data_IF_516436193497
#
_entry.id   IF_516436193497
#
_cell.length_a   1.000
_cell.length_b   1.000
_cell.length_c   1.000
_cell.angle_alpha   90.00
_cell.angle_beta   90.00
_cell.angle_gamma   90.00
#
_symmetry.space_group_name_H-M   'P 1'
#
loop_
_entity.id
_entity.type
_entity.pdbx_description
1 polymer ?
#
# COMPACT_ATOMS: atom_id res chain seq x y z
N UNK A 1 16.18 9.02 -14.24
CA UNK A 1 15.05 9.24 -15.55
C UNK A 1 13.78 9.48 -14.41
N UNK A 2 13.16 10.72 -14.25
CA UNK A 2 12.25 10.99 -13.51
C UNK A 2 10.67 10.89 -14.02
N UNK A 3 10.06 10.04 -13.05
CA UNK A 3 8.59 9.51 -13.49
C UNK A 3 7.71 10.21 -14.46
N UNK A 4 7.54 10.28 -15.58
CA UNK A 4 7.07 10.82 -16.23
C UNK A 4 5.16 10.41 -16.25
N UNK A 5 4.83 11.86 -17.13
CA UNK A 5 3.07 11.99 -16.76
C UNK A 5 2.62 10.19 -17.50
N UNK A 6 2.85 10.09 -18.40
CA UNK A 6 2.26 8.90 -18.74
C UNK A 6 2.29 7.49 -18.35
N UNK A 7 3.56 7.30 -17.08
CA UNK A 7 3.67 6.35 -16.07
C UNK A 7 2.81 6.74 -15.40
N UNK A 8 2.62 8.02 -14.48
CA UNK A 8 1.43 8.26 -13.68
C UNK A 8 -0.36 8.01 -13.99
N UNK A 9 -0.34 8.26 -15.18
CA UNK A 9 -1.38 8.14 -15.69
C UNK A 9 -1.78 6.09 -15.84
N UNK A 10 -0.78 5.62 -16.11
CA UNK A 10 -1.01 3.95 -15.82
C UNK A 10 -1.09 3.52 -14.68
N UNK A 11 -0.13 4.24 -13.86
CA UNK A 11 -0.58 3.85 -11.99
C UNK A 11 -2.05 3.83 -11.68
N UNK A 12 -2.44 5.31 -12.10
CA UNK A 12 -3.78 5.48 -11.48
C UNK A 12 -4.87 3.83 -12.11
N UNK A 13 -4.64 3.88 -13.18
CA UNK A 13 -5.22 2.33 -13.78
C UNK A 13 -5.08 1.33 -13.10
N UNK A 14 -3.36 1.23 -12.60
CA UNK A 14 -3.28 -0.60 -12.08
C UNK A 14 -4.23 -0.09 -10.47
N UNK A 15 -4.30 1.17 -10.09
CA UNK A 15 -5.19 0.90 -8.63
C UNK A 15 -6.70 1.46 -8.78
N UNK A 16 -7.31 1.74 -9.87
CA UNK A 16 -8.20 1.66 -10.21
C UNK A 16 -9.20 0.19 -10.97
N UNK A 17 -8.44 -0.39 -11.34
CA UNK A 17 -8.27 -1.84 -12.16
C UNK A 17 -8.63 -3.30 -10.50
N UNK A 18 -7.77 -2.92 -9.76
CA UNK A 18 -7.45 -3.59 -8.37
C UNK A 18 -8.91 -2.92 -7.84
N UNK A 19 -9.28 -2.12 -7.87
CA UNK A 19 -10.65 -1.51 -6.81
C UNK A 19 -11.84 -2.15 -7.90
N UNK A 20 -12.00 -1.96 -9.15
CA UNK A 20 -13.35 -2.68 -10.17
C UNK A 20 -12.88 -4.19 -9.44
N UNK A 21 -11.95 -4.85 -9.49
CA UNK A 21 -11.69 -6.21 -9.49
C UNK A 21 -12.58 -6.73 -8.23
N UNK A 22 -12.32 -6.12 -6.88
CA UNK A 22 -13.13 -6.84 -5.98
C UNK A 22 -14.49 -6.34 -5.85
N UNK A 23 -15.15 -5.29 -6.65
CA UNK A 23 -16.45 -4.69 -6.62
C UNK A 23 -17.38 -5.94 -6.50
N UNK A 24 -17.20 -6.69 -6.98
CA UNK A 24 -18.39 -7.35 -7.54
C UNK A 24 -18.44 -9.11 -5.87
N UNK A 25 -17.58 -8.48 -4.89
CA UNK A 25 -17.42 -8.95 -3.24
C UNK A 25 -17.78 -8.23 -2.35
N UNK A 26 -18.40 -7.47 -2.69
CA UNK A 26 -19.19 -6.29 -2.11
C UNK A 26 -20.44 -6.94 -1.16
N UNK A 27 -20.40 -6.54 0.06
CA UNK A 27 -21.37 -7.26 0.79
C UNK A 27 -21.63 -8.84 0.99
N UNK A 28 -20.38 -9.75 0.49
CA UNK A 28 -20.59 -10.99 0.17
C UNK A 28 -19.79 -11.65 1.81
N UNK A 29 -19.63 -11.25 2.76
CA UNK A 29 -19.05 -11.89 3.50
C UNK A 29 -17.59 -12.77 2.87
N UNK A 30 -16.56 -12.29 2.19
CA UNK A 30 -15.57 -13.48 1.74
C UNK A 30 -14.59 -12.10 1.48
N UNK A 31 -14.02 -11.84 2.49
CA UNK A 31 -12.66 -10.66 1.95
C UNK A 31 -11.46 -11.51 1.49
N UNK A 32 -11.02 -13.09 1.52
CA UNK A 32 -10.61 -13.88 1.06
C UNK A 32 -10.17 -13.58 -0.86
N UNK A 33 -11.24 -13.88 -0.95
CA UNK A 33 -11.67 -13.65 -2.19
C UNK A 33 -11.52 -12.35 -3.05
N UNK A 34 -12.10 -11.03 -2.43
CA UNK A 34 -11.88 -9.76 -2.74
C UNK A 34 -10.45 -9.42 -2.67
N UNK A 35 -9.96 -9.40 -1.64
CA UNK A 35 -8.15 -9.28 -2.05
C UNK A 35 -7.39 -10.20 -3.08
N UNK A 36 -7.83 -11.04 -3.06
CA UNK A 36 -7.15 -12.08 -4.10
C UNK A 36 -7.52 -11.59 -5.35
N UNK A 37 -8.76 -11.07 -6.00
CA UNK A 37 -9.02 -10.22 -6.95
C UNK A 37 -8.56 -8.85 -6.83
N UNK A 38 -8.09 -8.27 -5.89
CA UNK A 38 -7.58 -6.58 -6.04
C UNK A 38 -6.13 -6.69 -5.95
N UNK A 39 -5.24 -8.15 -5.55
CA UNK A 39 -3.84 -8.57 -5.95
C UNK A 39 -3.60 -8.71 -7.27
N UNK A 40 -4.63 -9.94 -7.56
CA UNK A 40 -4.19 -10.40 -9.15
C UNK A 40 -4.45 -9.51 -10.39
N UNK A 41 -5.44 -8.18 -9.81
CA UNK A 41 -5.65 -7.36 -10.87
C UNK A 41 -4.36 -6.23 -11.01
N UNK A 42 -4.11 -5.91 -10.12
CA UNK A 42 -2.69 -5.08 -9.53
C UNK A 42 -1.70 -5.40 -10.14
N UNK A 43 -1.41 -7.01 -9.69
CA UNK A 43 0.24 -7.34 -10.43
C UNK A 43 -0.28 -7.69 -11.93
N UNK A 44 -1.27 -7.97 -12.24
CA UNK A 44 -1.48 -7.81 -13.95
C UNK A 44 -1.44 -6.47 -14.32
N UNK A 45 -1.63 -5.56 -13.92
CA UNK A 45 -1.61 -3.96 -14.92
C UNK A 45 -0.03 -3.66 -14.55
N UNK A 46 0.64 -3.95 -13.13
CA UNK A 46 1.91 -3.51 -13.45
C UNK A 46 2.88 -4.72 -13.94
N UNK A 47 2.32 -5.36 -14.57
CA UNK A 47 3.17 -6.24 -15.35
C UNK A 47 2.68 -6.19 -17.35
N UNK A 48 2.20 -5.15 -17.09
CA UNK A 48 2.34 -4.12 -18.57
C UNK A 48 3.00 -3.12 -18.38
N UNK A 49 3.36 -2.53 -17.78
CA UNK A 49 4.59 -1.10 -17.29
C UNK A 49 5.93 -1.75 -18.08
N UNK A 50 6.11 -1.16 -18.66
CA UNK A 50 7.42 -1.02 -18.84
C UNK A 50 8.91 -0.34 -18.33
N UNK A 51 8.72 -1.39 -17.07
CA UNK A 51 9.57 -0.99 -15.56
C UNK A 51 10.15 -2.36 -15.30
N UNK A 52 11.29 -2.07 -14.33
CA UNK A 52 11.76 -3.06 -13.50
C UNK A 52 11.37 -2.69 -12.17
N UNK A 53 10.35 -2.79 -12.21
CA UNK A 53 9.76 -3.01 -10.70
C UNK A 53 10.39 -3.94 -9.68
N UNK A 54 10.43 -3.39 -8.27
CA UNK A 54 10.55 -4.18 -7.20
C UNK A 54 9.64 -3.81 -5.77
N UNK A 55 9.02 -4.85 -5.42
CA UNK A 55 7.85 -4.49 -4.32
C UNK A 55 8.87 -4.21 -3.04
N UNK A 56 8.70 -3.15 -2.42
CA UNK A 56 9.94 -3.40 -1.25
C UNK A 56 8.50 -2.39 -0.01
N UNK A 57 7.67 -2.36 -0.26
CA UNK A 57 6.61 -2.64 1.03
C UNK A 57 5.46 -3.37 0.06
N UNK A 58 4.55 -4.76 0.81
CA UNK A 58 3.70 -5.44 0.25
C UNK A 58 3.41 -6.40 1.36
N UNK A 59 2.81 -7.30 0.99
CA UNK A 59 1.93 -7.88 1.87
C UNK A 59 2.15 -9.15 1.82
N UNK A 60 2.45 -9.64 3.16
CA UNK A 60 2.84 -11.18 3.57
C UNK A 60 4.34 -11.55 3.00
N UNK A 61 4.95 -12.57 3.34
CA UNK A 61 6.11 -13.35 2.67
C UNK A 61 5.66 -13.98 1.59
N UNK A 62 7.69 -14.58 1.01
CA UNK A 62 7.10 -15.24 -0.14
C UNK A 62 6.54 -16.32 -0.47
N UNK A 63 6.19 -17.00 0.46
CA UNK A 63 5.16 -18.37 0.41
C UNK A 63 3.93 -18.00 0.58
N UNK A 64 3.14 -16.82 1.39
CA UNK A 64 1.85 -16.43 1.02
C UNK A 64 1.50 -15.77 -0.01
N UNK A 65 1.17 -16.75 -1.71
CA UNK A 65 0.27 -16.45 -2.48
C UNK A 65 -0.72 -16.45 -2.40
N UNK A 66 -1.66 -15.49 -2.25
CA UNK A 66 -1.65 -14.70 -3.89
C UNK A 66 -1.22 -13.22 -3.93
N UNK A 67 -0.32 -12.79 -2.29
CA UNK A 67 -0.44 -11.13 -1.66
C UNK A 67 1.09 -10.71 -2.54
N UNK A 68 1.11 -9.75 -2.91
CA UNK A 68 2.05 -8.98 -3.55
C UNK A 68 3.28 -8.59 -2.26
N UNK A 69 4.24 -9.73 -2.32
CA UNK A 69 5.65 -9.80 -1.16
C UNK A 69 6.58 -9.02 -1.71
N UNK A 70 7.42 -8.68 -0.80
CA UNK A 70 8.24 -7.48 -0.27
C UNK A 70 9.73 -8.73 -1.36
N UNK A 71 10.51 -8.31 -2.48
CA UNK A 71 11.04 -8.72 -3.37
C UNK A 71 10.83 -9.24 -4.41
N UNK A 72 8.98 -9.13 -5.03
CA UNK A 72 8.76 -9.55 -5.97
C UNK A 72 8.88 -8.59 -6.88
N UNK A 73 9.22 -9.39 -8.29
CA UNK A 73 9.97 -8.06 -9.38
C UNK A 73 8.77 -8.54 -10.21
N UNK A 74 8.32 -7.30 -10.71
CA UNK A 74 7.42 -6.64 -11.11
C UNK A 74 7.34 -5.66 -12.46
N UNK A 75 6.67 -5.61 -13.76
CA UNK A 75 6.74 -4.96 -15.00
C UNK A 75 7.20 -5.78 -15.97
N UNK A 76 7.17 -5.40 -17.32
CA UNK A 76 7.18 -5.77 -18.33
C UNK A 76 8.79 -5.96 -18.72
N UNK A 77 9.48 -5.19 -17.67
CA UNK A 77 10.89 -5.40 -17.88
C UNK A 77 11.38 -3.00 -19.07
N UNK A 78 12.55 -2.69 -18.95
CA UNK A 78 12.63 -1.12 -19.26
C UNK A 78 13.82 -0.70 -19.17
N UNK A 79 13.70 0.56 -19.25
CA UNK A 79 15.09 1.33 -18.80
C UNK A 79 15.11 2.07 -17.33
N UNK A 80 13.82 1.79 -16.68
CA UNK A 80 13.31 2.22 -15.67
C UNK A 80 13.21 1.35 -14.27
N UNK A 81 13.98 1.52 -13.61
CA UNK A 81 13.72 0.69 -12.13
C UNK A 81 13.32 1.40 -10.97
N UNK A 82 11.91 1.26 -10.40
CA UNK A 82 11.48 1.31 -9.88
C UNK A 82 11.39 0.55 -8.58
N UNK A 83 11.43 1.44 -7.03
CA UNK A 83 10.81 0.45 -6.32
C UNK A 83 9.05 0.67 -6.22
N UNK A 84 8.27 -0.25 -5.67
CA UNK A 84 7.11 -0.30 -5.49
C UNK A 84 6.59 -0.44 -3.83
N UNK A 85 5.73 0.02 -3.63
CA UNK A 85 4.65 0.20 -2.58
C UNK A 85 3.17 0.07 -2.28
N UNK A 86 2.81 -1.30 -2.06
CA UNK A 86 1.28 -1.59 -2.39
C UNK A 86 0.54 -2.03 -1.30
N UNK A 87 -0.77 -1.76 -1.05
CA UNK A 87 -1.61 -2.23 -0.69
C UNK A 87 -2.77 -2.68 -1.42
N UNK A 88 -3.00 -4.09 -1.91
CA UNK A 88 -4.12 -3.93 -3.20
C UNK A 88 -5.59 -3.90 -2.98
N UNK A 89 -5.87 -3.71 -1.71
CA UNK A 89 -7.10 -3.56 -1.22
C UNK A 89 -7.20 -3.43 0.61
N UNK A 90 -6.68 -2.19 0.97
CA UNK A 90 -6.78 -1.55 2.26
C UNK A 90 -7.96 -1.82 2.55
N UNK A 91 -8.34 -2.51 4.38
CA UNK A 91 -9.69 -2.68 4.43
C UNK A 91 -10.49 -3.47 3.75
N UNK A 92 -10.18 -4.88 3.83
CA UNK A 92 -10.77 -6.18 2.84
C UNK A 92 -11.77 -6.94 3.78
N UNK A 93 -12.27 -6.18 4.81
CA UNK A 93 -13.15 -6.56 5.45
C UNK A 93 -14.40 -5.46 5.50
N UNK A 94 -13.87 -4.33 5.05
CA UNK A 94 -14.84 -3.21 4.43
C UNK A 94 -15.69 -3.55 3.13
N UNK A 95 -15.12 -4.14 2.30
CA UNK A 95 -15.47 -4.58 0.84
C UNK A 95 -16.35 -6.11 1.81
N UNK A 96 -16.40 -6.92 2.56
CA UNK A 96 -16.86 -8.19 2.24
C UNK A 96 -18.26 -8.05 2.95
N UNK A 97 -18.00 -6.55 4.27
CA UNK A 97 -19.45 -6.22 4.65
C UNK A 97 -19.93 -5.20 4.18
N UNK A 98 -19.76 -4.89 3.21
CA UNK A 98 -20.37 -3.41 2.83
C UNK A 98 -20.31 -2.47 3.33
N UNK A 99 -19.27 -1.93 4.09
CA UNK A 99 -18.52 -0.59 4.80
C UNK A 99 -17.86 -0.12 3.95
N UNK A 100 -17.95 1.93 4.32
CA UNK A 100 -17.29 2.76 3.14
C UNK A 100 -15.64 2.40 4.01
N UNK A 101 -14.54 2.75 3.02
CA UNK A 101 -13.34 3.34 3.67
C UNK A 101 -11.94 2.43 3.55
N UNK A 102 -12.71 1.59 2.56
CA UNK A 102 -11.74 0.52 1.61
C UNK A 102 -11.02 1.44 0.10
N UNK A 103 -9.96 1.13 0.57
CA UNK A 103 -9.32 1.67 -0.70
C UNK A 103 -7.79 0.86 -1.48
N UNK A 104 -7.31 1.43 -2.60
CA UNK A 104 -6.35 0.29 -3.23
C UNK A 104 -5.25 1.03 -3.03
N UNK A 105 -4.21 1.17 -2.85
CA UNK A 105 -3.32 2.15 -2.75
C UNK A 105 -1.84 1.51 -3.56
N UNK A 106 -1.07 2.58 -3.97
CA UNK A 106 0.52 2.28 -4.47
C UNK A 106 1.07 3.65 -4.28
N UNK A 107 2.35 3.10 -4.21
CA UNK A 107 3.53 4.26 -4.52
C UNK A 107 4.29 4.11 -5.20
N UNK A 108 5.32 5.08 -5.97
CA UNK A 108 6.55 4.53 -6.72
C UNK A 108 7.41 5.72 -6.69
N UNK A 109 8.88 5.08 -6.72
CA UNK A 109 9.79 5.48 -6.55
C UNK A 109 11.03 5.33 -7.71
N UNK A 110 11.88 6.19 -8.17
CA UNK A 110 13.01 5.18 -8.47
C UNK A 110 13.50 4.64 -7.36
N UNK A 111 14.42 3.60 -8.04
CA UNK A 111 15.12 2.60 -7.22
C UNK A 111 15.53 3.25 -6.07
N UNK A 112 15.92 2.34 -4.68
CA UNK A 112 16.17 3.34 -3.95
C UNK A 112 15.70 3.83 -3.08
N UNK A 113 14.45 4.99 -3.28
CA UNK A 113 13.87 5.98 -2.64
C UNK A 113 12.54 6.13 -1.97
N UNK A 114 12.01 4.02 -1.75
CA UNK A 114 11.80 4.30 -1.07
C UNK A 114 12.21 3.52 0.21
N UNK A 115 11.60 3.80 1.80
CA UNK A 115 11.81 3.39 3.04
C UNK A 115 11.07 2.20 2.82
N UNK A 116 12.35 1.09 3.34
CA UNK A 116 11.44 -0.19 3.70
C UNK A 116 11.84 -0.34 4.85
N UNK A 117 10.47 0.03 5.23
CA UNK A 117 10.03 -0.14 6.93
C UNK A 117 9.35 -2.13 6.90
N UNK A 118 9.68 -2.50 8.35
CA UNK A 118 9.65 -3.76 8.74
C UNK A 118 8.00 -3.20 9.25
N UNK A 119 7.08 -4.48 8.60
CA UNK A 119 6.02 -4.67 8.96
C UNK A 119 5.51 -4.65 9.98
N UNK A 120 5.69 -3.84 10.82
CA UNK A 120 5.38 -3.80 12.35
C UNK A 120 4.50 -2.55 13.10
N UNK A 121 3.74 -3.14 13.98
CA UNK A 121 2.91 -1.57 14.69
C UNK A 121 3.69 -0.80 15.24
N UNK A 122 3.57 0.23 15.47
CA UNK A 122 4.34 1.18 16.35
C UNK A 122 3.33 2.13 17.55
N UNK A 123 3.52 2.79 18.37
CA UNK A 123 2.95 3.48 19.20
C UNK A 123 3.22 5.16 18.44
N UNK A 124 2.15 5.95 18.08
CA UNK A 124 2.47 7.34 17.38
C UNK A 124 2.05 8.40 18.35
N UNK A 125 2.15 9.57 18.06
CA UNK A 125 1.66 10.51 19.28
C UNK A 125 1.94 12.01 17.81
N UNK A 126 0.22 12.29 17.78
CA UNK A 126 0.50 13.36 16.99
C UNK A 126 0.06 14.59 17.96
N UNK A 127 1.10 15.82 18.09
CA UNK A 127 0.34 17.04 18.74
C UNK A 127 0.52 18.08 17.41
N UNK A 128 0.43 19.48 18.23
CA UNK A 128 -0.07 20.16 17.97
C UNK A 128 1.93 20.76 17.93
N UNK A 129 1.86 22.14 16.58
CA UNK A 129 3.34 22.46 16.86
C UNK A 129 3.48 23.94 17.87
N UNK A 130 2.50 23.94 18.21
CA UNK A 130 2.21 24.98 19.38
C UNK A 130 2.73 24.34 21.03
N UNK A 131 2.80 23.12 20.96
CA UNK A 131 3.41 22.41 22.16
C UNK A 131 4.90 22.15 22.07
N UNK A 132 5.21 22.77 23.52
CA UNK A 132 6.45 22.26 23.14
C UNK A 132 7.35 21.03 23.45
N UNK A 133 8.42 20.92 22.40
CA UNK A 133 9.06 19.73 21.85
C UNK A 133 9.41 18.74 23.45
N UNK A 134 9.32 19.38 24.58
CA UNK A 134 9.71 18.43 25.87
C UNK A 134 8.45 18.43 27.09
N UNK A 135 7.29 18.67 26.39
CA UNK A 135 6.30 18.35 27.08
C UNK A 135 5.48 17.09 26.78
N UNK A 136 5.91 16.63 26.07
CA UNK A 136 5.40 15.20 25.54
C UNK A 136 6.31 14.23 24.82
N UNK A 137 5.89 13.09 25.39
CA UNK A 137 7.10 12.19 24.79
C UNK A 137 6.32 10.54 25.08
N UNK A 138 6.32 10.40 24.42
CA UNK A 138 5.76 8.84 24.36
C UNK A 138 5.43 7.54 25.68
N UNK A 139 7.43 7.80 25.83
CA UNK A 139 7.32 6.99 26.80
C UNK A 139 6.42 7.72 28.41
N UNK A 140 5.78 8.99 28.35
CA UNK A 140 5.46 9.37 28.87
C UNK A 140 3.95 8.82 29.80
N UNK A 141 3.42 9.12 31.18
CA UNK A 141 2.52 8.55 31.41
C UNK A 141 0.73 8.97 31.10
N UNK A 142 0.09 8.48 30.33
CA UNK A 142 -1.15 9.04 29.71
C UNK A 142 -1.80 10.44 30.38
N UNK A 143 -1.90 10.61 31.49
CA UNK A 143 -2.09 11.15 32.23
C UNK A 143 -1.12 12.65 32.09
N UNK A 144 -0.22 12.67 32.29
CA UNK A 144 0.97 13.80 32.02
C UNK A 144 0.60 14.33 31.02
N UNK A 145 0.15 13.46 29.81
CA UNK A 145 0.17 14.00 27.81
C UNK A 145 -1.19 14.51 28.30
N UNK A 146 -1.96 14.19 28.68
CA UNK A 146 -3.66 14.90 28.83
C UNK A 146 -3.75 16.10 29.28
N UNK A 147 -2.19 16.75 30.31
CA UNK A 147 -2.96 18.06 31.22
C UNK A 147 -1.51 19.21 30.16
N UNK A 148 -1.44 18.51 29.28
CA UNK A 148 -1.21 19.38 27.73
C UNK A 148 -2.13 20.28 27.25
#
# INVERSE_FOLDING_TARGET
MALNKELIDKIITVTTHAAISCHRFIGKNDKNSADKAATDSMRNEINKLKVNGEVVIGEGELDEAPMLFIGEKLGAGGNLDIDIAVDPLEGTNFVAKNLPGALSVISIAEKGNLFNAPETYMDKLAVSNKIPNDATDLDFPLEKISTI
#
